data_IF_667417795564
#
_entry.id   IF_667417795564
#
_cell.length_a   1.000
_cell.length_b   1.000
_cell.length_c   1.000
_cell.angle_alpha   90.00
_cell.angle_beta   90.00
_cell.angle_gamma   90.00
#
_symmetry.space_group_name_H-M   'P 1'
#
loop_
_entity.id
_entity.type
_entity.pdbx_description
1 polymer ?
#
# COMPACT_ATOMS: atom_id res chain seq x y z
N UNK A 1 -9.17 48.53 8.95
CA UNK A 1 -10.08 46.78 9.52
C UNK A 1 -9.99 46.45 10.73
N UNK A 2 -10.28 46.18 11.54
CA UNK A 2 -9.80 45.33 12.62
C UNK A 2 -10.47 43.90 12.25
N UNK A 3 -9.29 43.12 12.42
CA UNK A 3 -9.48 41.82 11.94
C UNK A 3 -9.56 41.23 13.49
N UNK A 4 -11.01 40.24 14.11
CA UNK A 4 -11.34 40.20 15.13
C UNK A 4 -10.20 38.70 15.26
N UNK A 5 -9.89 38.61 17.44
CA UNK A 5 -9.30 37.04 16.95
C UNK A 5 -9.72 35.77 16.81
N UNK A 6 -11.10 35.46 16.50
CA UNK A 6 -11.46 34.17 15.93
C UNK A 6 -11.74 34.41 14.55
N UNK A 7 -11.43 35.56 13.91
CA UNK A 7 -11.10 35.83 12.33
C UNK A 7 -10.05 34.99 12.15
N UNK A 8 -8.62 35.59 13.05
CA UNK A 8 -7.57 35.01 12.88
C UNK A 8 -7.39 33.31 13.23
N UNK A 9 -8.07 33.67 13.83
CA UNK A 9 -8.02 31.50 14.41
C UNK A 9 -8.37 30.17 13.23
N UNK A 10 -9.46 31.16 12.52
CA UNK A 10 -9.89 30.75 11.28
C UNK A 10 -9.08 30.96 10.59
N UNK A 11 -8.22 31.66 10.46
CA UNK A 11 -7.56 31.92 8.95
C UNK A 11 -6.19 30.77 9.31
N UNK A 12 -5.81 30.89 10.52
CA UNK A 12 -4.84 29.63 10.53
C UNK A 12 -5.09 28.39 10.56
N UNK A 13 -6.31 27.93 10.95
CA UNK A 13 -6.95 26.63 10.37
C UNK A 13 -6.79 26.58 9.10
N UNK A 14 -7.35 27.52 8.03
CA UNK A 14 -7.58 27.62 6.52
C UNK A 14 -6.13 27.40 6.05
N UNK A 15 -5.06 27.73 6.64
CA UNK A 15 -3.44 27.56 6.10
C UNK A 15 -3.05 25.94 6.14
N UNK A 16 -3.44 25.50 7.76
CA UNK A 16 -2.98 23.93 7.74
C UNK A 16 -3.84 23.04 7.16
N UNK A 17 -4.76 23.53 6.56
CA UNK A 17 -5.48 22.48 5.29
C UNK A 17 -4.92 22.48 4.27
N UNK A 18 -4.52 24.01 4.01
CA UNK A 18 -3.61 24.04 2.48
C UNK A 18 -2.59 23.61 2.68
N UNK A 19 -1.86 23.41 3.67
CA UNK A 19 0.05 23.32 3.35
C UNK A 19 0.11 21.81 4.61
N UNK A 20 -0.88 21.42 4.70
CA UNK A 20 -1.19 19.98 5.28
C UNK A 20 -0.34 18.64 3.99
N UNK A 21 0.35 17.89 4.51
CA UNK A 21 0.53 16.75 3.41
C UNK A 21 -0.70 16.67 3.00
N UNK A 22 -0.67 16.46 2.16
CA UNK A 22 -2.22 15.54 1.07
C UNK A 22 -2.08 14.25 1.85
N UNK A 23 -3.51 13.72 1.59
CA UNK A 23 -3.91 12.47 1.72
C UNK A 23 -3.13 11.51 1.45
N UNK A 24 -2.47 10.55 2.77
CA UNK A 24 -1.60 9.27 2.35
C UNK A 24 -2.57 8.76 1.46
N UNK A 25 -1.54 7.95 0.44
CA UNK A 25 -1.98 7.02 -0.44
C UNK A 25 -3.17 5.95 0.51
N UNK A 26 -4.14 5.30 0.11
CA UNK A 26 -4.65 4.14 0.43
C UNK A 26 -4.03 3.34 0.74
N UNK A 27 -4.44 2.34 1.74
CA UNK A 27 -3.57 1.19 1.92
C UNK A 27 -4.07 0.33 0.73
N UNK A 28 -3.12 -0.65 -0.18
CA UNK A 28 -3.29 -1.28 -1.62
C UNK A 28 -2.49 -2.63 -0.60
N UNK A 29 -3.76 -3.79 -1.09
CA UNK A 29 -3.38 -4.99 -0.61
C UNK A 29 -4.94 -5.65 0.12
N UNK A 30 -5.08 -6.97 -0.53
CA UNK A 30 -6.04 -7.58 0.14
C UNK A 30 -5.24 -8.01 1.72
N UNK A 31 -5.69 -8.91 2.26
CA UNK A 31 -5.17 -9.65 4.16
C UNK A 31 -4.62 -11.03 3.51
N UNK A 32 -5.02 -11.64 2.43
CA UNK A 32 -3.79 -12.81 1.52
C UNK A 32 -3.15 -12.48 0.61
N UNK A 33 -3.05 -11.20 0.08
CA UNK A 33 -2.63 -11.19 -1.05
C UNK A 33 -0.74 -10.63 -0.93
N UNK A 34 0.38 -11.43 -1.07
CA UNK A 34 1.35 -11.11 -1.91
C UNK A 34 2.02 -9.96 -2.82
N UNK A 35 1.57 -8.57 -2.82
CA UNK A 35 1.78 -7.96 -3.96
C UNK A 35 3.26 -7.47 -4.55
N UNK A 36 3.73 -7.85 -5.13
CA UNK A 36 4.97 -7.74 -5.45
C UNK A 36 5.56 -6.24 -6.83
N UNK A 37 6.40 -5.45 -6.67
CA UNK A 37 6.15 -4.70 -7.53
C UNK A 37 8.13 -4.97 -7.82
N UNK A 38 7.93 -5.75 -9.23
CA UNK A 38 9.55 -5.88 -10.33
C UNK A 38 9.35 -5.40 -11.60
N UNK A 39 10.62 -6.13 -12.04
CA UNK A 39 10.74 -5.60 -13.88
C UNK A 39 10.30 -6.42 -14.22
N UNK A 40 9.15 -6.06 -15.91
CA UNK A 40 8.79 -7.59 -16.32
C UNK A 40 9.87 -8.82 -16.64
N UNK A 41 10.95 -8.83 -16.84
CA UNK A 41 12.45 -9.26 -16.90
C UNK A 41 12.23 -10.39 -15.67
N UNK A 42 12.04 -9.54 -14.71
CA UNK A 42 12.70 -10.46 -13.01
C UNK A 42 10.62 -11.19 -12.67
N UNK A 43 9.79 -11.16 -13.02
CA UNK A 43 8.14 -10.88 -13.05
C UNK A 43 8.48 -12.94 -12.80
N UNK A 44 9.01 -13.30 -13.52
CA UNK A 44 9.50 -15.11 -13.60
C UNK A 44 10.00 -15.72 -12.25
N UNK A 45 11.33 -15.06 -12.09
CA UNK A 45 12.39 -15.61 -11.02
C UNK A 45 11.78 -15.61 -9.56
N UNK A 46 11.21 -14.06 -9.77
CA UNK A 46 10.57 -13.78 -8.34
C UNK A 46 8.90 -14.22 -8.08
N UNK A 47 8.29 -14.76 -8.87
CA UNK A 47 7.12 -15.65 -8.90
C UNK A 47 7.59 -16.86 -8.45
N UNK A 48 8.58 -17.65 -8.92
CA UNK A 48 9.15 -19.14 -8.60
C UNK A 48 9.85 -19.08 -7.32
N UNK A 49 10.85 -17.53 -7.01
CA UNK A 49 11.00 -17.85 -5.48
C UNK A 49 10.27 -17.88 -4.72
N UNK A 50 9.35 -17.07 -4.70
CA UNK A 50 8.26 -16.62 -3.64
C UNK A 50 6.95 -17.64 -3.66
N UNK A 51 6.86 -18.84 -5.02
CA UNK A 51 6.34 -20.10 -4.70
C UNK A 51 7.10 -21.02 -4.19
N UNK A 52 8.23 -21.24 -3.71
CA UNK A 52 9.28 -22.31 -3.39
C UNK A 52 9.48 -21.72 -2.17
N UNK A 53 8.93 -20.12 -1.40
CA UNK A 53 9.38 -19.98 -0.03
C UNK A 53 7.92 -20.29 1.08
N UNK A 54 7.05 -19.98 -0.10
CA UNK A 54 5.66 -20.38 0.56
C UNK A 54 4.68 -21.40 0.38
N UNK A 55 5.19 -22.07 -0.89
CA UNK A 55 4.63 -23.16 -1.11
C UNK A 55 5.53 -24.28 -0.33
N UNK A 56 6.59 -24.18 -0.11
CA UNK A 56 7.09 -25.57 0.58
C UNK A 56 6.49 -25.49 2.08
N UNK A 57 4.91 -26.17 2.30
CA UNK A 57 4.64 -26.48 3.41
C UNK A 57 4.47 -27.58 4.40
N UNK A 58 5.45 -27.90 5.26
CA UNK A 58 4.99 -28.86 6.04
C UNK A 58 3.92 -30.00 6.15
N UNK A 59 3.91 -30.83 5.83
CA UNK A 59 3.30 -32.41 5.44
C UNK A 59 2.27 -32.26 6.45
N UNK A 60 0.89 -31.23 5.54
CA UNK A 60 -0.42 -31.50 5.85
C UNK A 60 -1.37 -31.15 4.71
N UNK A 61 -2.35 -32.11 4.50
CA UNK A 61 -3.19 -31.81 3.72
C UNK A 61 -3.91 -30.54 3.46
N UNK A 62 -3.72 -29.91 1.68
CA UNK A 62 -3.49 -28.97 1.63
C UNK A 62 -4.83 -27.99 1.61
N UNK A 63 -4.84 -26.74 2.56
CA UNK A 63 -6.03 -26.16 2.55
C UNK A 63 -6.09 -25.33 1.51
N UNK A 64 -7.18 -24.20 1.46
CA UNK A 64 -7.29 -23.08 0.07
C UNK A 64 -5.96 -22.20 0.12
N UNK A 65 -4.90 -21.83 -1.22
CA UNK A 65 -4.12 -21.18 -0.98
C UNK A 65 -4.22 -19.78 -0.26
N UNK A 66 -3.04 -20.04 1.17
CA UNK A 66 -2.37 -19.26 2.12
C UNK A 66 -2.84 -18.10 1.52
N UNK A 67 -2.07 -17.28 -0.11
CA UNK A 67 -1.89 -16.10 -0.45
C UNK A 67 -2.22 -16.02 -1.84
N UNK A 68 -2.18 -15.15 -2.49
CA UNK A 68 -2.66 -14.37 -4.04
C UNK A 68 -1.28 -13.61 -4.41
N UNK A 69 -0.29 -14.09 -5.04
CA UNK A 69 0.49 -13.31 -5.96
C UNK A 69 0.38 -12.38 -6.93
N UNK A 70 0.12 -10.93 -6.74
CA UNK A 70 0.21 -9.75 -7.31
C UNK A 70 1.19 -9.26 -8.12
N UNK A 71 1.10 -9.00 -9.01
CA UNK A 71 2.50 -7.92 -9.82
C UNK A 71 1.50 -6.74 -9.98
N UNK A 72 2.24 -5.41 -9.57
CA UNK A 72 2.17 -4.39 -9.98
C UNK A 72 3.12 -3.75 -10.17
N UNK A 73 2.87 -2.34 -10.92
CA UNK A 73 3.51 -1.36 -11.40
C UNK A 73 4.08 -0.81 -10.58
N UNK A 74 4.98 0.52 -10.51
CA UNK A 74 5.03 1.33 -9.44
C UNK A 74 4.38 2.33 -9.17
N UNK A 75 3.41 2.53 -10.65
CA UNK A 75 2.25 3.75 -10.30
C UNK A 75 1.25 3.60 -10.38
N UNK A 76 1.31 2.12 -9.65
CA UNK A 76 0.09 1.08 -9.13
C UNK A 76 -0.46 1.25 -7.51
#
# INVERSE_FOLDING_TARGET
MKISKKEYIFLLFFLFDIFGCENKRDAIGADNEIRVICSDVDKHNVRRFLEMVFNDTLFTPEPEPFYVLKFSTPNT
#
